data_IF_689117003077
#
_entry.id   IF_689117003077
#
_cell.length_a   1.000
_cell.length_b   1.000
_cell.length_c   1.000
_cell.angle_alpha   90.00
_cell.angle_beta   90.00
_cell.angle_gamma   90.00
#
_symmetry.space_group_name_H-M   'P 1'
#
loop_
_entity.id
_entity.type
_entity.pdbx_description
1 polymer ?
#
# COMPACT_ATOMS: atom_id res chain seq x y z
N UNK A 1 9.95 7.84 42.26
CA UNK A 1 8.09 8.57 42.11
C UNK A 1 7.82 7.17 41.57
N UNK A 2 6.80 6.74 41.51
CA UNK A 2 6.52 5.23 40.90
C UNK A 2 5.28 5.98 39.62
N UNK A 3 6.03 5.47 38.27
CA UNK A 3 4.76 5.97 37.34
C UNK A 3 3.27 5.78 37.04
N UNK A 4 2.82 4.78 38.50
CA UNK A 4 1.54 4.39 38.72
C UNK A 4 0.88 5.55 39.04
N UNK A 5 1.22 6.63 40.00
CA UNK A 5 1.45 7.97 40.64
C UNK A 5 0.20 8.86 39.86
N UNK A 6 0.31 9.39 38.40
CA UNK A 6 -0.09 9.56 36.97
C UNK A 6 -1.20 9.07 36.55
N UNK A 7 -1.22 7.92 36.58
CA UNK A 7 -2.17 6.93 36.05
C UNK A 7 -3.66 7.45 36.45
N UNK A 8 -4.90 7.60 35.72
CA UNK A 8 -6.18 8.10 35.88
C UNK A 8 -6.89 6.70 35.13
N UNK A 9 -8.22 6.58 35.71
CA UNK A 9 -9.43 5.99 35.22
C UNK A 9 -9.61 5.98 33.88
N UNK A 10 -9.89 4.73 33.10
CA UNK A 10 -10.03 4.65 31.73
C UNK A 10 -11.57 5.85 31.37
N UNK A 11 -12.63 5.96 32.50
CA UNK A 11 -13.91 6.39 32.03
C UNK A 11 -13.24 8.13 32.42
N UNK A 12 -12.36 8.48 31.89
CA UNK A 12 -11.56 9.97 32.46
C UNK A 12 -11.30 10.87 31.07
N UNK A 13 -10.21 9.73 30.19
CA UNK A 13 -9.74 9.76 28.87
C UNK A 13 -10.44 8.95 27.77
N UNK A 14 -11.42 8.18 28.18
CA UNK A 14 -12.42 7.29 27.57
C UNK A 14 -13.33 8.13 26.08
N UNK A 15 -13.58 9.56 26.46
CA UNK A 15 -14.06 10.16 25.21
C UNK A 15 -12.99 10.58 24.24
N UNK A 16 -12.01 11.24 24.60
CA UNK A 16 -10.82 11.66 23.57
C UNK A 16 -10.53 10.33 23.17
N UNK A 17 -10.02 9.15 23.63
CA UNK A 17 -9.99 8.24 22.90
C UNK A 17 -10.52 7.81 21.94
N UNK A 18 -12.15 7.25 22.59
CA UNK A 18 -13.70 7.19 21.58
C UNK A 18 -13.52 8.09 19.95
N UNK A 19 -13.01 9.75 20.18
CA UNK A 19 -13.04 10.22 19.28
C UNK A 19 -11.79 9.62 18.01
N UNK A 20 -10.90 9.72 18.54
CA UNK A 20 -9.32 8.76 17.79
C UNK A 20 -10.07 7.24 17.38
N UNK A 21 -10.71 6.75 17.75
CA UNK A 21 -11.15 5.40 17.51
C UNK A 21 -12.72 5.45 16.44
N UNK A 22 -13.32 6.29 16.41
CA UNK A 22 -14.63 6.74 16.03
C UNK A 22 -14.35 7.34 14.53
N UNK A 23 -13.65 8.31 15.07
CA UNK A 23 -13.37 9.24 13.58
C UNK A 23 -12.11 9.49 12.84
N UNK A 24 -11.37 10.02 14.12
CA UNK A 24 -10.35 10.30 13.84
C UNK A 24 -9.59 9.52 12.79
N UNK A 25 -8.97 8.28 13.37
CA UNK A 25 -8.34 7.30 12.89
C UNK A 25 -8.71 6.64 11.21
N UNK A 26 -10.40 6.21 11.43
CA UNK A 26 -10.79 5.82 10.19
C UNK A 26 -10.33 6.99 9.17
N UNK A 27 -11.39 8.30 9.83
CA UNK A 27 -11.36 8.97 8.31
C UNK A 27 -9.71 9.28 7.82
N UNK A 28 -8.97 9.16 8.37
CA UNK A 28 -7.63 9.01 7.48
C UNK A 28 -7.37 7.59 6.79
N UNK A 29 -7.55 6.79 7.54
CA UNK A 29 -7.74 5.45 6.82
C UNK A 29 -8.50 5.85 4.95
N UNK A 30 -9.73 5.63 5.49
CA UNK A 30 -10.48 6.26 4.34
C UNK A 30 -9.90 6.88 2.69
N UNK A 31 -9.45 7.89 3.98
CA UNK A 31 -8.37 8.68 2.94
C UNK A 31 -7.41 8.53 2.06
N UNK A 32 -6.71 7.52 2.90
CA UNK A 32 -5.26 7.06 2.09
C UNK A 32 -5.76 5.69 1.77
N UNK A 33 -7.23 4.86 1.61
CA UNK A 33 -7.35 3.89 0.46
C UNK A 33 -7.77 4.92 -0.75
N UNK A 34 -8.34 5.94 -0.74
CA UNK A 34 -8.42 7.01 -1.87
C UNK A 34 -7.12 7.25 -2.58
N UNK A 35 -6.32 7.47 -1.60
CA UNK A 35 -5.10 7.74 -2.16
C UNK A 35 -4.23 6.85 -3.10
N UNK A 36 -4.36 5.54 -2.65
CA UNK A 36 -4.00 4.04 -3.38
C UNK A 36 -4.84 3.74 -4.40
N UNK A 37 -6.13 3.97 -4.45
CA UNK A 37 -6.69 3.95 -5.70
C UNK A 37 -6.27 4.61 -6.66
N UNK A 38 -6.42 5.96 -5.87
CA UNK A 38 -5.50 7.32 -7.47
C UNK A 38 -4.35 6.66 -8.00
N UNK A 39 -3.49 6.50 -7.07
CA UNK A 39 -2.37 5.69 -7.23
C UNK A 39 -1.94 4.66 -8.48
N UNK A 40 -2.12 3.93 -8.19
CA UNK A 40 -3.00 2.68 -8.93
C UNK A 40 -3.48 3.27 -10.21
N UNK A 41 -4.84 4.22 -10.27
CA UNK A 41 -4.90 4.63 -11.50
C UNK A 41 -4.13 5.66 -12.38
N UNK A 42 -3.23 6.45 -11.57
CA UNK A 42 -2.39 7.26 -12.16
C UNK A 42 -1.28 6.74 -12.88
N UNK A 43 -0.72 5.46 -11.99
CA UNK A 43 0.28 4.82 -12.32
C UNK A 43 0.13 4.54 -14.03
N UNK A 44 -1.11 3.21 -13.90
CA UNK A 44 -1.64 2.63 -14.75
C UNK A 44 -2.28 3.69 -16.21
N UNK A 45 -2.56 4.61 -15.86
CA UNK A 45 -2.45 5.57 -16.90
C UNK A 45 -1.47 6.62 -17.80
N UNK A 46 -0.40 6.27 -16.89
CA UNK A 46 1.55 7.00 -17.27
C UNK A 46 1.57 8.18 -16.95
N UNK A 47 0.07 8.83 -16.17
CA UNK A 47 0.34 10.38 -15.89
C UNK A 47 1.54 10.33 -14.63
N UNK A 48 2.18 10.48 -15.15
CA UNK A 48 3.49 10.78 -14.15
C UNK A 48 3.35 11.83 -12.80
N UNK A 49 2.78 12.77 -13.19
CA UNK A 49 2.77 14.49 -12.34
C UNK A 49 1.88 14.42 -11.72
N UNK A 50 0.44 13.68 -11.98
CA UNK A 50 -0.56 13.46 -10.92
C UNK A 50 -0.07 12.39 -10.10
N UNK A 51 0.48 11.26 -10.48
CA UNK A 51 0.99 10.04 -9.64
C UNK A 51 1.61 10.86 -8.23
N UNK A 52 2.74 11.47 -8.77
CA UNK A 52 3.94 12.67 -8.00
C UNK A 52 3.14 13.19 -7.27
N UNK A 53 1.77 13.81 -7.20
CA UNK A 53 1.00 15.02 -6.32
C UNK A 53 0.47 13.63 -5.80
N UNK A 54 0.06 12.97 -6.35
CA UNK A 54 -1.05 11.60 -5.41
C UNK A 54 -0.06 11.63 -4.27
N UNK A 55 1.36 10.97 -4.58
CA UNK A 55 2.30 10.31 -3.71
C UNK A 55 2.43 11.24 -2.16
N UNK A 56 2.70 12.91 -2.79
CA UNK A 56 2.58 13.50 -1.56
C UNK A 56 1.55 14.06 -0.52
N UNK A 57 0.32 13.64 -1.26
CA UNK A 57 -1.05 13.61 -0.97
C UNK A 57 -1.12 12.67 0.22
N UNK A 58 -1.04 11.87 -0.38
CA UNK A 58 -0.78 10.14 0.49
C UNK A 58 -0.01 10.75 1.70
N UNK A 59 1.37 10.91 2.04
CA UNK A 59 2.34 11.01 2.68
C UNK A 59 2.30 12.34 3.49
N UNK A 60 1.26 13.25 3.20
CA UNK A 60 0.49 13.76 4.18
C UNK A 60 -0.70 13.17 5.14
N UNK A 61 -1.28 12.77 4.14
CA UNK A 61 -2.22 11.82 5.00
C UNK A 61 -1.79 10.58 5.77
N UNK A 62 -0.67 9.99 5.79
CA UNK A 62 0.20 8.95 6.25
C UNK A 62 0.84 9.76 7.64
N UNK A 63 1.66 11.25 7.04
CA UNK A 63 2.15 11.90 8.53
C UNK A 63 1.10 12.61 9.29
N UNK A 64 0.24 12.54 8.87
CA UNK A 64 -1.70 13.23 9.72
C UNK A 64 -1.78 11.77 11.01
N UNK A 65 -1.47 10.50 10.02
CA UNK A 65 -2.14 9.28 10.95
C UNK A 65 -1.44 9.21 11.86
N UNK A 66 -0.06 9.15 11.38
CA UNK A 66 1.39 8.56 12.68
C UNK A 66 0.92 9.72 13.51
N UNK A 67 0.68 10.87 13.74
CA UNK A 67 0.74 11.92 14.59
C UNK A 67 -0.52 11.30 15.16
N UNK A 68 -1.55 11.48 14.67
CA UNK A 68 -2.94 10.70 15.64
C UNK A 68 -2.64 9.50 16.27
N UNK A 69 -1.79 8.64 15.62
CA UNK A 69 -2.00 7.41 16.07
C UNK A 69 -0.96 7.83 17.58
N UNK A 70 0.12 8.76 17.64
CA UNK A 70 1.04 9.00 18.63
C UNK A 70 0.58 9.44 19.89
N UNK A 71 -0.47 10.63 19.54
CA UNK A 71 -1.75 11.43 20.24
C UNK A 71 -2.61 10.08 21.16
N UNK A 72 -3.37 9.50 20.61
CA UNK A 72 -3.85 8.33 21.09
C UNK A 72 -2.67 7.49 21.98
N UNK A 73 -1.91 6.84 21.75
CA UNK A 73 -1.21 6.00 22.43
C UNK A 73 -0.78 6.88 23.46
N UNK A 74 -0.24 8.38 23.66
CA UNK A 74 -0.27 9.05 24.64
C UNK A 74 -1.03 8.93 25.71
N UNK A 75 -2.37 9.23 25.45
CA UNK A 75 -3.46 9.25 26.41
C UNK A 75 -3.62 7.59 27.20
N UNK A 76 -3.20 6.38 26.20
CA UNK A 76 -3.53 5.14 26.49
C UNK A 76 -2.49 4.89 27.57
N UNK A 77 -1.07 5.17 27.47
CA UNK A 77 -0.51 5.13 28.32
C UNK A 77 -0.84 6.11 30.00
N UNK A 78 -1.52 6.59 29.77
CA UNK A 78 -2.29 7.29 31.41
C UNK A 78 -3.22 6.48 31.79
N UNK A 79 -3.63 5.30 30.98
CA UNK A 79 -5.06 4.47 31.75
C UNK A 79 -4.16 3.40 32.60
N UNK A 80 -4.92 3.48 33.61
CA UNK A 80 -4.34 2.27 34.67
C UNK A 80 -4.37 1.21 34.55
N UNK A 81 -3.67 0.20 34.78
CA UNK A 81 -3.73 -1.47 34.45
C UNK A 81 -4.93 -2.09 34.84
N UNK A 82 -5.69 -1.89 35.71
CA UNK A 82 -7.19 -2.62 35.89
C UNK A 82 -8.04 -2.55 35.18
N UNK A 83 -7.90 -1.08 34.12
CA UNK A 83 -8.38 -0.70 32.59
C UNK A 83 -7.64 -1.33 31.06
N UNK A 84 -6.58 -1.63 31.78
CA UNK A 84 -6.16 -1.87 30.52
C UNK A 84 -6.74 -3.15 29.28
N UNK A 85 -7.28 -4.15 29.86
CA UNK A 85 -7.82 -5.33 29.11
C UNK A 85 -9.49 -4.47 28.50
N UNK A 86 -10.16 -3.44 28.70
CA UNK A 86 -11.17 -2.71 28.12
C UNK A 86 -10.56 -1.67 27.08
N UNK A 87 -9.54 -1.32 27.57
CA UNK A 87 -8.66 -0.15 26.77
C UNK A 87 -8.47 -0.84 25.62
N UNK A 88 -7.81 -2.22 25.52
CA UNK A 88 -6.82 -2.83 24.32
C UNK A 88 -8.53 -3.42 23.48
N UNK A 89 -9.63 -4.13 24.11
CA UNK A 89 -10.67 -4.37 23.47
C UNK A 89 -11.49 -3.08 22.78
N UNK A 90 -11.15 -1.91 22.47
CA UNK A 90 -11.62 -0.86 22.09
C UNK A 90 -10.74 -0.59 21.26
N UNK A 91 -9.10 -0.21 21.44
CA UNK A 91 -8.32 0.38 20.22
C UNK A 91 -8.43 -1.19 19.13
N UNK A 92 -8.14 -2.26 19.74
CA UNK A 92 -8.18 -3.14 18.75
C UNK A 92 -8.69 -3.35 16.97
N UNK A 93 -9.66 -3.20 17.15
CA UNK A 93 -10.73 -2.99 15.82
C UNK A 93 -9.93 -2.14 14.84
N UNK A 94 -9.79 -0.38 15.54
CA UNK A 94 -8.96 0.56 14.72
C UNK A 94 -7.14 0.17 14.21
N UNK A 95 -6.66 -0.41 14.88
CA UNK A 95 -5.46 -0.93 14.94
C UNK A 95 -4.74 -1.76 13.81
N UNK A 96 -6.22 -2.77 13.99
CA UNK A 96 -6.20 -4.04 13.18
C UNK A 96 -6.42 -3.55 11.68
N UNK A 97 -7.55 -2.35 11.68
CA UNK A 97 -7.56 -1.81 10.23
C UNK A 97 -6.38 -0.96 10.17
N UNK A 98 -5.86 -0.08 10.73
CA UNK A 98 -4.54 0.23 10.06
C UNK A 98 -3.41 0.05 9.55
N UNK A 99 -3.30 -1.39 10.50
CA UNK A 99 -2.33 -2.48 10.32
C UNK A 99 -2.55 -2.77 8.72
N UNK A 100 -3.58 -3.57 8.40
CA UNK A 100 -4.65 -3.99 7.17
C UNK A 100 -4.34 -2.97 6.41
N UNK A 101 -4.99 -2.07 5.99
CA UNK A 101 -4.75 -0.77 5.12
C UNK A 101 -3.00 -0.54 4.52
N UNK A 102 -2.10 0.02 6.02
CA UNK A 102 -0.98 -0.14 5.70
C UNK A 102 -0.32 -1.22 4.58
N UNK A 103 -0.68 -2.19 4.88
CA UNK A 103 0.12 -3.58 4.16
C UNK A 103 -0.27 -3.78 2.89
N UNK A 104 -1.93 -3.64 2.97
CA UNK A 104 -2.69 -3.48 1.72
C UNK A 104 -1.67 -2.20 0.40
N UNK A 105 -1.58 -1.41 1.19
CA UNK A 105 -0.94 -0.02 0.42
C UNK A 105 0.74 -0.40 0.16
N UNK A 106 1.27 -1.48 0.67
CA UNK A 106 2.59 -1.69 0.38
C UNK A 106 2.47 -3.00 -0.67
N UNK A 107 1.63 -3.77 -0.37
CA UNK A 107 1.69 -4.80 -1.23
C UNK A 107 1.71 -4.57 -2.75
N UNK A 108 0.25 -3.83 -3.31
CA UNK A 108 -0.04 -3.39 -4.22
C UNK A 108 1.54 -2.80 -4.96
N UNK A 109 2.13 -1.83 -4.46
CA UNK A 109 3.15 -1.87 -5.21
C UNK A 109 4.38 -2.78 -5.29
N UNK A 110 4.42 -4.14 -4.33
CA UNK A 110 5.61 -4.56 -4.57
C UNK A 110 4.75 -5.80 -5.33
N UNK A 111 3.80 -5.94 -5.69
CA UNK A 111 3.41 -6.99 -6.81
C UNK A 111 3.29 -6.53 -8.34
N UNK A 112 3.48 -5.28 -8.18
CA UNK A 112 3.15 -4.26 -9.20
C UNK A 112 4.80 -4.42 -9.70
N UNK A 113 5.90 -4.59 -9.16
CA UNK A 113 7.57 -4.74 -9.47
C UNK A 113 7.83 -6.00 -9.15
N UNK A 114 7.14 -7.05 -8.88
CA UNK A 114 7.65 -8.55 -9.35
C UNK A 114 7.37 -9.57 -10.50
N UNK A 115 5.73 -8.97 -11.06
CA UNK A 115 5.15 -8.73 -12.04
C UNK A 115 6.05 -7.87 -13.16
N UNK A 116 6.57 -7.36 -13.08
CA UNK A 116 7.71 -5.83 -14.24
C UNK A 116 8.79 -7.19 -14.45
N UNK A 117 9.55 -7.75 -13.26
CA UNK A 117 10.76 -8.17 -13.69
C UNK A 117 10.53 -10.00 -14.25
N UNK A 118 9.47 -9.95 -13.81
CA UNK A 118 9.04 -11.30 -14.44
C UNK A 118 9.12 -11.27 -16.03
N UNK A 119 8.31 -10.19 -16.82
CA UNK A 119 7.98 -10.04 -17.93
C UNK A 119 9.63 -9.81 -18.51
N UNK A 120 10.64 -8.78 -17.79
CA UNK A 120 12.06 -8.88 -18.14
C UNK A 120 12.56 -9.85 -18.74
N UNK A 121 12.49 -10.90 -17.39
CA UNK A 121 12.81 -12.33 -17.56
C UNK A 121 12.43 -12.85 -18.70
N UNK A 122 11.01 -13.05 -18.84
CA UNK A 122 11.06 -13.94 -20.33
C UNK A 122 11.16 -13.19 -21.19
N UNK A 123 10.91 -12.01 -21.49
CA UNK A 123 11.59 -11.18 -22.62
C UNK A 123 13.40 -11.44 -23.28
N UNK A 124 14.13 -11.67 -21.84
CA UNK A 124 15.45 -11.30 -22.13
C UNK A 124 15.44 -13.04 -22.66
N UNK A 125 14.47 -14.33 -22.12
CA UNK A 125 14.83 -15.64 -22.57
C UNK A 125 14.30 -15.43 -24.24
N UNK A 126 13.63 -14.81 -24.97
CA UNK A 126 13.31 -14.72 -26.50
C UNK A 126 14.15 -13.83 -27.44
N UNK A 127 15.28 -13.55 -26.94
CA UNK A 127 16.21 -12.88 -27.90
C UNK A 127 17.09 -13.85 -28.45
N UNK A 128 17.32 -14.96 -28.02
CA UNK A 128 18.23 -15.73 -29.31
C UNK A 128 18.22 -15.75 -30.76
N UNK A 129 18.15 -15.27 -31.42
CA UNK A 129 18.20 -15.34 -33.48
C UNK A 129 18.36 -16.52 -33.88
N UNK A 130 17.34 -17.21 -33.66
CA UNK A 130 17.21 -18.48 -35.25
C UNK A 130 17.04 -17.86 -35.77
N UNK A 131 18.33 -17.88 -36.67
CA UNK A 131 18.64 -17.60 -38.19
C UNK A 131 18.06 -18.99 -38.34
N UNK A 132 17.14 -19.01 -39.30
CA UNK A 132 16.57 -20.33 -39.87
C UNK A 132 16.14 -20.25 -41.70
N UNK A 133 17.00 -19.68 -42.30
CA UNK A 133 17.32 -20.00 -43.68
C UNK A 133 16.53 -20.85 -44.47
N UNK A 134 15.38 -20.68 -44.47
CA UNK A 134 14.74 -21.60 -45.66
C UNK A 134 14.34 -21.26 -46.87
N UNK A 135 14.75 -22.24 -47.84
CA UNK A 135 14.92 -22.10 -49.16
C UNK A 135 13.36 -22.56 -50.26
N UNK A 136 13.12 -21.36 -51.07
CA UNK A 136 12.16 -21.69 -52.14
C UNK A 136 11.72 -22.93 -52.73
N UNK A 137 10.75 -23.36 -52.83
CA UNK A 137 10.10 -24.07 -53.89
C UNK A 137 8.70 -24.55 -54.38
N UNK A 138 7.90 -23.44 -54.78
CA UNK A 138 7.09 -24.29 -55.59
C UNK A 138 5.47 -24.98 -54.91
N UNK A 139 4.39 -24.01 -55.44
CA UNK A 139 3.03 -24.90 -55.69
C UNK A 139 1.97 -23.41 -55.58
N UNK A 140 1.28 -23.21 -56.56
CA UNK A 140 0.06 -22.70 -57.03
C UNK A 140 -1.11 -22.08 -55.64
N UNK A 141 -1.54 -21.13 -56.03
CA UNK A 141 -3.21 -20.25 -55.84
C UNK A 141 -4.00 -21.35 -55.31
N UNK A 142 -5.27 -21.09 -54.34
CA UNK A 142 -6.15 -19.90 -53.94
C UNK A 142 -7.06 -19.82 -52.61
N UNK A 143 -7.47 -18.35 -52.42
CA UNK A 143 -8.97 -17.73 -52.08
C UNK A 143 -9.38 -17.87 -50.70
N UNK A 144 -8.82 -16.86 -49.82
CA UNK A 144 -10.10 -16.52 -48.55
C UNK A 144 -10.79 -17.74 -47.67
N UNK A 145 -10.56 -16.78 -46.51
CA UNK A 145 -11.64 -16.82 -45.30
C UNK A 145 -11.15 -17.75 -44.11
N UNK A 146 -10.76 -17.66 -43.16
CA UNK A 146 -10.86 -17.90 -42.19
C UNK A 146 -10.39 -17.57 -40.54
N UNK A 147 -10.50 -16.40 -40.23
CA UNK A 147 -10.20 -16.21 -38.50
C UNK A 147 -8.98 -16.17 -38.21
N UNK A 148 -8.54 -14.90 -38.20
CA UNK A 148 -7.65 -14.76 -37.49
C UNK A 148 -7.96 -14.74 -35.64
N UNK A 149 -7.58 -15.86 -35.33
CA UNK A 149 -7.52 -16.15 -34.18
C UNK A 149 -6.64 -15.15 -33.71
N UNK A 150 -6.78 -14.39 -32.59
CA UNK A 150 -6.29 -13.55 -31.54
C UNK A 150 -5.88 -14.64 -30.84
N UNK A 151 -4.42 -14.05 -30.60
CA UNK A 151 -3.41 -15.20 -29.54
C UNK A 151 -4.00 -15.28 -28.21
N UNK A 152 -4.26 -15.86 -27.51
CA UNK A 152 -5.49 -15.47 -26.12
C UNK A 152 -3.71 -14.90 -25.21
N UNK A 153 -2.57 -15.11 -25.28
CA UNK A 153 -1.12 -14.68 -24.33
C UNK A 153 -1.47 -13.11 -24.01
N UNK A 154 -2.47 -12.64 -24.62
CA UNK A 154 -2.28 -10.52 -24.32
C UNK A 154 -3.19 -10.40 -22.89
N UNK A 155 -4.33 -11.34 -22.72
CA UNK A 155 -4.94 -10.95 -21.43
C UNK A 155 -4.22 -11.23 -20.55
N UNK A 156 -3.02 -11.84 -20.27
CA UNK A 156 -2.59 -11.80 -18.68
C UNK A 156 -1.19 -10.73 -18.28
N UNK A 157 -1.22 -9.67 -19.40
CA UNK A 157 -0.20 -8.31 -18.84
C UNK A 157 -1.83 -7.61 -18.53
N UNK A 158 -2.19 -7.73 -17.85
CA UNK A 158 -3.54 -6.64 -17.58
C UNK A 158 -3.16 -5.97 -16.52
N UNK A 159 -2.26 -6.96 -15.35
CA UNK A 159 -2.52 -7.02 -14.15
C UNK A 159 -1.57 -6.07 -13.04
N UNK A 160 -0.02 -6.01 -14.30
CA UNK A 160 0.87 -5.19 -13.65
C UNK A 160 0.93 -3.58 -13.99
N UNK A 161 1.41 -3.05 -12.71
CA UNK A 161 1.58 -1.65 -12.82
C UNK A 161 2.68 -1.10 -13.91
N UNK A 162 2.30 0.02 -14.73
CA UNK A 162 3.49 0.26 -15.23
C UNK A 162 4.91 0.50 -14.28
N UNK A 163 6.28 0.71 -14.58
CA UNK A 163 7.10 1.00 -14.00
C UNK A 163 7.00 2.70 -14.19
N UNK A 164 7.57 3.63 -13.30
CA UNK A 164 7.79 4.78 -13.11
C UNK A 164 9.54 4.69 -13.22
N UNK A 165 9.28 5.80 -14.60
CA UNK A 165 10.32 5.83 -14.93
C UNK A 165 11.62 6.44 -13.85
N UNK A 166 13.01 6.48 -13.61
CA UNK A 166 13.38 6.55 -12.00
C UNK A 166 14.31 8.19 -12.88
N UNK A 167 13.76 8.62 -13.80
CA UNK A 167 14.12 10.29 -14.10
C UNK A 167 12.57 11.01 -14.04
N UNK A 168 11.44 10.26 -13.35
CA UNK A 168 10.04 11.05 -13.19
C UNK A 168 10.35 11.41 -11.45
N UNK A 169 9.97 13.10 -10.81
CA UNK A 169 9.77 12.92 -9.89
C UNK A 169 8.68 11.87 -9.36
N UNK A 170 7.98 11.29 -10.11
CA UNK A 170 6.86 10.23 -9.06
C UNK A 170 8.02 9.00 -8.77
N UNK A 171 8.67 8.62 -8.64
CA UNK A 171 9.60 7.45 -8.55
C UNK A 171 10.51 8.19 -7.16
N UNK A 172 10.97 9.47 -6.29
CA UNK A 172 11.65 9.91 -5.72
C UNK A 172 10.63 9.87 -4.50
N UNK A 173 9.14 10.64 -4.93
CA UNK A 173 8.18 10.64 -3.98
C UNK A 173 7.62 9.18 -3.84
N UNK A 174 7.42 8.37 -4.77
CA UNK A 174 7.43 6.75 -3.85
C UNK A 174 8.33 6.59 -3.01
N UNK A 175 9.59 6.41 -2.93
CA UNK A 175 10.70 6.35 -1.73
C UNK A 175 10.38 6.59 -0.52
N UNK A 176 9.91 8.14 -1.19
CA UNK A 176 9.58 8.80 0.99
C UNK A 176 7.72 8.49 0.91
N UNK A 177 6.83 8.19 0.02
CA UNK A 177 5.72 7.68 0.99
C UNK A 177 5.92 6.28 1.50
N UNK A 178 6.85 5.37 0.70
CA UNK A 178 7.25 4.07 0.89
C UNK A 178 7.47 3.80 2.55
N UNK A 179 8.78 4.57 2.74
CA UNK A 179 9.54 4.86 3.93
C UNK A 179 8.43 5.40 5.09
N UNK A 180 7.71 6.85 4.61
CA UNK A 180 6.64 6.96 5.98
C UNK A 180 5.56 5.95 6.12
N UNK A 181 4.59 4.96 5.32
CA UNK A 181 4.74 3.91 5.29
C UNK A 181 4.81 2.49 6.43
N UNK A 182 5.98 2.34 5.93
CA UNK A 182 7.16 1.65 6.82
C UNK A 182 6.83 2.20 8.38
N UNK A 183 7.33 3.58 8.18
CA UNK A 183 7.63 4.28 10.09
C UNK A 183 5.92 4.13 10.41
N UNK A 184 4.48 3.63 9.89
CA UNK A 184 3.50 3.61 9.98
C UNK A 184 3.65 2.94 10.66
N UNK A 185 3.66 1.29 9.77
CA UNK A 185 3.35 -0.07 9.95
C UNK A 185 4.25 -0.30 11.41
N UNK A 186 5.12 0.10 11.49
CA UNK A 186 6.12 -0.08 12.33
C UNK A 186 5.35 0.48 14.01
N UNK A 187 5.10 1.98 13.76
CA UNK A 187 4.80 2.30 14.48
C UNK A 187 3.19 1.72 15.39
N UNK A 188 2.39 1.15 14.46
CA UNK A 188 0.85 0.17 14.66
C UNK A 188 1.50 -0.94 15.54
N UNK A 189 2.35 -1.47 15.01
CA UNK A 189 2.69 -2.70 15.54
C UNK A 189 3.65 -2.29 17.03
N UNK A 190 4.20 -1.53 17.12
CA UNK A 190 4.77 -0.95 18.64
C UNK A 190 3.38 -0.68 19.77
N UNK A 191 2.77 -0.08 19.02
CA UNK A 191 1.46 0.32 19.48
C UNK A 191 0.81 -0.84 20.01
N UNK A 192 0.94 -1.90 19.37
CA UNK A 192 0.30 -3.36 19.71
C UNK A 192 0.90 -4.01 21.27
N UNK A 193 2.58 -4.07 20.85
CA UNK A 193 2.86 -4.33 21.88
C UNK A 193 2.89 -3.40 22.80
N UNK A 194 2.58 -2.38 23.29
CA UNK A 194 2.49 -1.50 24.60
C UNK A 194 0.75 -1.50 25.12
N UNK A 195 -0.46 -2.63 24.45
CA UNK A 195 -1.07 -2.20 25.22
C UNK A 195 -1.43 -3.98 25.31
N UNK A 196 -0.47 -4.96 24.99
CA UNK A 196 -0.48 -6.61 25.01
C UNK A 196 0.62 -7.23 26.31
N UNK A 197 0.92 -5.73 27.04
CA UNK A 197 1.72 -6.05 28.43
C UNK A 197 0.91 -6.00 29.48
N UNK A 198 0.37 -7.31 29.77
CA UNK A 198 -0.04 -8.03 31.00
C UNK A 198 0.89 -8.35 31.92
#
# INVERSE_FOLDING_TARGET
MSEDEDKVKLRRLEPAIQKFIKIVIPTDLERLRKHQLNIEKYQRCRVWDKLHEEHINAGRTVQQLRSNIREMEKLCLKVRKEDLGLLKRMIDPVKEEASAATTEFLQLHLESVEELKKQFDDEETLLQPSLTRSVTVGGAFHTTDAEAEADPQSMTQIYALPEIPRDQNAAESWEILEADLIELSQLVTEFSLLVNIT
#
